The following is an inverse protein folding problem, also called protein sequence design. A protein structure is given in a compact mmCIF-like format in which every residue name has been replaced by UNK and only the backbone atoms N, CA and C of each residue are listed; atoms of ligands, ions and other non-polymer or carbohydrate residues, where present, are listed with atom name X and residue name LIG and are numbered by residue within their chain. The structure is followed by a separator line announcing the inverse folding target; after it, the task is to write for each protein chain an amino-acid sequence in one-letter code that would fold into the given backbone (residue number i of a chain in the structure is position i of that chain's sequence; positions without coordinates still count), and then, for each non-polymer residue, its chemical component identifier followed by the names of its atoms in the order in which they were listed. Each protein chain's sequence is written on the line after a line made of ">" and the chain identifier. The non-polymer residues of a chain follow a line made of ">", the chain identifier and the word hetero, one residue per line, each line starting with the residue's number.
data_IF_183503633247
#
_entry.id   IF_183503633247
#
_cell.length_a   1.000
_cell.length_b   1.000
_cell.length_c   1.000
_cell.angle_alpha   90.00
_cell.angle_beta   90.00
_cell.angle_gamma   90.00
#
_symmetry.space_group_name_H-M   'P 1'
#
loop_
_entity.id
_entity.type
_entity.pdbx_description
1 polymer ?
#
# COMPACT_ATOMS: atom_id res chain seq x y z
N UNK A 1 -9.71 32.73 -41.17
CA UNK A 1 -8.82 33.72 -40.56
C UNK A 1 -8.77 34.19 -39.22
N UNK A 2 -8.85 32.83 -38.06
CA UNK A 2 -9.11 33.52 -36.57
C UNK A 2 -8.16 32.74 -35.99
N UNK A 3 -7.12 33.71 -35.73
CA UNK A 3 -5.87 33.31 -34.56
C UNK A 3 -6.69 33.28 -33.54
N UNK A 4 -6.40 31.88 -32.94
CA UNK A 4 -6.16 31.31 -31.37
C UNK A 4 -4.77 32.09 -30.66
N UNK A 5 -5.10 32.50 -29.66
CA UNK A 5 -4.23 33.15 -28.79
C UNK A 5 -3.49 32.20 -28.53
N UNK A 6 -1.99 32.14 -28.21
CA UNK A 6 -1.10 30.94 -28.29
C UNK A 6 -1.60 31.02 -26.29
N UNK A 7 -0.92 29.35 -26.02
CA UNK A 7 -1.48 28.87 -24.70
C UNK A 7 -0.29 29.44 -24.17
N UNK A 8 -1.12 30.17 -23.07
CA UNK A 8 -0.17 30.30 -22.09
C UNK A 8 0.20 29.54 -20.93
N UNK A 9 0.78 28.88 -21.73
CA UNK A 9 1.60 27.85 -19.87
C UNK A 9 2.11 28.73 -18.96
N UNK A 10 1.39 27.98 -17.10
CA UNK A 10 1.48 28.63 -16.33
C UNK A 10 2.86 29.01 -16.24
N UNK A 11 3.37 29.94 -15.58
CA UNK A 11 4.84 30.16 -14.68
C UNK A 11 5.31 29.11 -13.88
N UNK A 12 4.51 28.79 -13.42
CA UNK A 12 4.54 27.97 -11.96
C UNK A 12 4.84 26.52 -13.12
N UNK A 13 4.30 26.24 -13.87
CA UNK A 13 4.71 24.98 -14.86
C UNK A 13 6.04 25.03 -15.01
N UNK A 14 6.86 26.18 -15.97
CA UNK A 14 7.95 26.29 -16.03
C UNK A 14 8.66 26.17 -15.50
N UNK A 15 8.68 27.17 -14.05
CA UNK A 15 8.97 26.62 -12.94
C UNK A 15 9.86 25.42 -12.40
N UNK A 16 8.93 24.94 -12.25
CA UNK A 16 8.74 23.65 -11.33
C UNK A 16 9.26 22.34 -12.35
N UNK A 17 9.32 22.62 -13.76
CA UNK A 17 9.96 21.90 -14.85
C UNK A 17 11.28 22.26 -15.07
N UNK A 18 11.81 23.60 -15.32
CA UNK A 18 13.49 23.86 -14.54
C UNK A 18 14.23 23.28 -13.05
N UNK A 19 13.08 23.11 -12.51
CA UNK A 19 13.84 22.56 -11.22
C UNK A 19 13.92 21.09 -11.04
N UNK A 20 13.43 20.54 -11.78
CA UNK A 20 13.04 18.84 -11.94
C UNK A 20 14.41 18.73 -12.96
N UNK A 21 14.64 19.49 -13.89
CA UNK A 21 15.30 19.28 -15.03
C UNK A 21 16.78 19.22 -14.51
N UNK A 22 17.05 20.66 -13.27
CA UNK A 22 18.74 20.55 -12.75
C UNK A 22 18.75 19.47 -11.91
N UNK A 23 17.27 19.03 -11.12
CA UNK A 23 17.48 17.41 -10.53
C UNK A 23 17.92 15.71 -11.24
N UNK A 24 17.37 15.82 -12.20
CA UNK A 24 17.91 15.22 -12.98
C UNK A 24 19.47 15.50 -13.46
N UNK A 25 19.63 16.66 -13.79
CA UNK A 25 21.07 16.20 -14.59
C UNK A 25 21.89 16.54 -13.32
N UNK A 26 21.66 16.98 -11.76
CA UNK A 26 22.39 16.60 -11.00
C UNK A 26 22.59 15.07 -10.45
N UNK A 27 21.83 14.04 -10.39
CA UNK A 27 21.45 12.82 -10.62
C UNK A 27 22.20 12.05 -11.81
N UNK A 28 22.08 12.61 -13.01
CA UNK A 28 23.09 11.65 -13.68
C UNK A 28 24.28 11.88 -13.63
N UNK A 29 25.10 13.78 -13.27
CA UNK A 29 26.49 13.43 -13.15
C UNK A 29 26.63 12.90 -11.73
N UNK A 30 25.88 12.47 -11.16
CA UNK A 30 26.11 11.99 -9.50
C UNK A 30 27.08 12.94 -8.55
N UNK A 31 26.38 14.21 -8.59
CA UNK A 31 26.83 15.39 -7.93
C UNK A 31 26.17 15.28 -6.67
N UNK A 32 26.84 15.63 -5.58
CA UNK A 32 26.52 15.83 -4.02
C UNK A 32 27.01 14.31 -3.23
N UNK A 33 26.38 14.07 -2.47
CA UNK A 33 26.29 12.79 -1.52
C UNK A 33 25.02 11.81 -1.80
N UNK A 34 25.06 10.04 -1.53
CA UNK A 34 23.53 9.56 -1.52
C UNK A 34 22.75 9.90 -0.71
N UNK A 35 23.10 11.07 -0.06
CA UNK A 35 21.52 11.51 1.05
C UNK A 35 20.84 12.59 0.38
N UNK A 36 22.01 13.41 -0.58
CA UNK A 36 21.18 14.18 -1.70
C UNK A 36 20.56 14.18 -2.96
N UNK A 37 20.85 12.71 -3.16
CA UNK A 37 20.58 11.78 -4.39
C UNK A 37 19.34 11.39 -3.65
N UNK A 38 19.04 10.92 -2.61
CA UNK A 38 17.41 10.36 -2.10
C UNK A 38 16.66 11.31 -1.94
N UNK A 39 17.19 12.85 -1.13
CA UNK A 39 15.98 14.07 -1.27
C UNK A 39 16.00 14.40 -2.97
N UNK A 40 16.43 14.50 -3.87
CA UNK A 40 16.28 14.82 -4.99
C UNK A 40 15.25 13.65 -5.85
N UNK A 41 15.63 12.69 -5.35
CA UNK A 41 14.07 11.29 -6.19
C UNK A 41 12.89 11.34 -5.36
N UNK A 42 13.31 11.96 -4.25
CA UNK A 42 11.96 12.04 -3.39
C UNK A 42 11.21 13.21 -3.83
N UNK A 43 12.18 14.27 -4.50
CA UNK A 43 11.27 15.36 -4.80
C UNK A 43 10.84 15.22 -6.15
N UNK A 44 11.34 14.29 -7.21
CA UNK A 44 11.15 13.95 -8.49
C UNK A 44 9.87 13.03 -8.68
N UNK A 45 9.59 12.16 -7.25
CA UNK A 45 8.87 11.09 -7.76
C UNK A 45 7.26 11.67 -6.72
N UNK A 46 7.27 12.80 -5.76
CA UNK A 46 6.17 13.43 -4.86
C UNK A 46 5.74 14.79 -7.00
N UNK A 47 6.70 15.06 -7.55
CA UNK A 47 6.54 15.74 -8.93
C UNK A 47 6.05 14.84 -9.87
N UNK A 48 5.48 13.86 -10.02
CA UNK A 48 5.02 12.44 -10.87
C UNK A 48 5.65 11.78 -11.48
N UNK A 49 7.09 11.84 -11.36
CA UNK A 49 7.98 10.86 -12.09
C UNK A 49 7.87 9.85 -11.74
N UNK A 50 7.77 8.63 -12.68
CA UNK A 50 7.93 7.16 -11.81
C UNK A 50 9.35 6.73 -11.84
N UNK A 51 9.61 5.67 -11.28
CA UNK A 51 11.28 5.08 -11.24
C UNK A 51 11.74 5.07 -12.84
N UNK A 52 10.95 4.46 -13.16
CA UNK A 52 11.32 4.18 -14.81
C UNK A 52 11.70 5.43 -15.67
N UNK A 53 11.14 6.38 -15.49
CA UNK A 53 11.34 7.98 -16.08
C UNK A 53 12.62 8.26 -15.31
N UNK A 54 12.57 7.73 -14.36
CA UNK A 54 13.93 8.62 -13.31
C UNK A 54 15.31 7.35 -13.52
N UNK A 55 15.24 6.35 -14.35
CA UNK A 55 15.98 5.56 -14.70
C UNK A 55 16.85 6.35 -15.95
N UNK A 56 15.98 5.90 -16.84
CA UNK A 56 16.19 6.51 -18.00
C UNK A 56 17.13 8.33 -18.59
N UNK A 57 16.36 9.06 -17.26
CA UNK A 57 17.26 10.11 -17.43
C UNK A 57 18.48 10.32 -16.35
N UNK A 58 18.48 8.98 -15.39
CA UNK A 58 19.80 9.51 -15.08
C UNK A 58 20.74 8.00 -14.61
N UNK A 59 20.12 6.89 -15.07
CA UNK A 59 21.39 5.71 -14.83
C UNK A 59 20.41 5.30 -13.37
N UNK A 60 19.87 6.32 -12.38
CA UNK A 60 19.72 5.33 -11.01
C UNK A 60 18.78 4.18 -11.22
N UNK A 61 18.96 2.70 -10.91
CA UNK A 61 17.90 1.90 -10.79
C UNK A 61 16.84 1.73 -9.99
N UNK A 62 15.93 1.20 -10.27
CA UNK A 62 15.09 1.38 -9.31
C UNK A 62 14.57 1.03 -7.71
N UNK A 63 15.59 0.08 -7.45
CA UNK A 63 16.20 -0.46 -6.11
C UNK A 63 16.65 0.44 -5.43
N UNK A 64 18.08 1.05 -6.49
CA UNK A 64 19.06 2.12 -5.91
C UNK A 64 18.03 3.31 -5.21
N UNK A 65 17.06 3.88 -6.18
CA UNK A 65 16.31 4.69 -5.88
C UNK A 65 15.72 4.36 -4.62
N UNK A 66 15.10 3.37 -4.43
CA UNK A 66 14.28 3.38 -3.23
C UNK A 66 15.29 3.54 -1.93
N UNK A 67 16.85 2.36 -2.01
CA UNK A 67 17.10 2.51 -1.08
C UNK A 67 17.93 4.16 -0.65
N UNK A 68 17.91 4.75 -1.43
CA UNK A 68 18.32 6.18 -0.69
C UNK A 68 17.42 6.90 -0.84
N UNK A 69 16.51 7.19 -1.24
CA UNK A 69 15.08 7.88 -0.59
C UNK A 69 14.57 7.02 0.81
N UNK A 70 14.30 5.97 1.19
CA UNK A 70 14.77 5.44 2.40
C UNK A 70 15.93 5.34 3.38
N UNK A 71 17.08 5.50 3.16
CA UNK A 71 18.24 5.55 3.61
C UNK A 71 18.05 7.21 4.12
N UNK A 72 17.84 8.01 3.07
CA UNK A 72 18.09 9.29 3.55
C UNK A 72 16.98 9.91 4.68
N UNK A 73 15.50 9.51 4.50
CA UNK A 73 14.63 9.77 5.51
C UNK A 73 15.65 9.21 7.19
N UNK A 74 15.99 7.56 6.82
CA UNK A 74 16.68 7.11 8.42
C UNK A 74 17.49 8.53 8.76
N UNK A 75 18.70 8.93 7.78
CA UNK A 75 19.65 10.08 8.10
C UNK A 75 19.50 11.02 8.52
N UNK A 76 18.05 11.69 8.00
CA UNK A 76 17.53 12.69 8.59
C UNK A 76 17.14 12.47 10.02
N UNK A 77 16.40 11.58 10.47
CA UNK A 77 16.23 10.92 11.99
C UNK A 77 17.40 10.71 12.78
N UNK A 78 18.29 10.79 12.28
CA UNK A 78 19.78 10.76 12.61
C UNK A 78 20.45 12.07 13.45
N UNK A 79 20.07 12.42 12.57
CA UNK A 79 20.12 14.50 12.39
C UNK A 79 19.00 15.09 13.81
N UNK A 80 17.95 14.31 13.45
CA UNK A 80 17.16 15.23 14.39
C UNK A 80 17.40 14.70 16.05
N UNK A 81 17.33 13.62 15.50
CA UNK A 81 17.37 12.94 17.39
C UNK A 81 18.59 12.81 18.02
N UNK A 82 19.73 13.19 17.18
CA UNK A 82 21.27 13.26 17.30
C UNK A 82 22.01 12.01 17.75
N UNK A 83 22.87 11.99 17.05
CA UNK A 83 24.12 11.27 16.97
C UNK A 83 25.54 11.39 16.79
N UNK A 84 26.64 11.17 16.86
CA UNK A 84 27.81 11.66 17.18
C UNK A 84 28.02 12.10 15.90
N UNK A 85 29.28 13.14 16.34
CA UNK A 85 29.83 13.51 14.78
C UNK A 85 30.28 12.93 13.98
N UNK A 86 30.94 12.14 14.20
CA UNK A 86 31.79 10.81 13.28
C UNK A 86 30.83 9.85 12.99
N UNK A 87 29.63 9.37 13.68
CA UNK A 87 28.36 8.61 12.59
C UNK A 87 27.83 9.46 12.09
N UNK A 88 27.20 10.82 12.50
CA UNK A 88 26.91 11.38 10.75
C UNK A 88 27.74 11.53 9.89
N UNK A 89 28.68 11.78 10.19
CA UNK A 89 30.19 12.12 9.01
C UNK A 89 30.57 11.16 8.24
N UNK A 90 30.13 10.06 8.63
CA UNK A 90 30.29 8.89 7.73
C UNK A 90 28.98 8.56 7.15
N UNK A 91 28.13 8.50 7.69
CA UNK A 91 26.39 8.07 6.76
C UNK A 91 26.33 9.06 5.55
N UNK A 92 26.57 10.29 6.04
CA UNK A 92 26.50 11.27 4.79
C UNK A 92 27.19 10.91 3.49
N UNK A 93 28.26 10.06 3.90
CA UNK A 93 29.16 9.41 2.31
C UNK A 93 28.91 8.81 2.06
N UNK A 94 28.67 7.05 2.96
CA UNK A 94 28.75 6.23 3.02
C UNK A 94 27.45 5.43 3.29
N UNK A 95 27.11 4.33 2.88
CA UNK A 95 26.45 3.52 4.16
C UNK A 95 25.07 3.27 4.14
N UNK A 96 24.53 3.78 2.95
CA UNK A 96 23.05 4.04 2.35
C UNK A 96 22.26 2.79 2.56
N UNK A 97 22.48 1.45 2.39
CA UNK A 97 22.24 -0.14 2.11
C UNK A 97 22.47 -0.28 3.79
N UNK A 98 23.27 0.16 4.53
CA UNK A 98 23.51 -0.13 6.16
C UNK A 98 22.20 0.71 6.81
N UNK A 99 22.01 1.79 6.76
CA UNK A 99 20.38 2.89 7.03
C UNK A 99 19.39 2.62 6.32
N UNK A 100 19.11 1.85 5.09
CA UNK A 100 17.80 1.20 4.65
C UNK A 100 17.19 -0.28 5.65
N UNK A 101 18.06 -0.53 6.20
CA UNK A 101 18.07 -1.45 7.14
C UNK A 101 17.13 -1.38 8.28
N UNK A 102 17.51 -0.28 8.49
CA UNK A 102 17.00 0.69 9.81
C UNK A 102 15.32 1.19 9.61
N UNK A 103 14.88 1.00 8.67
CA UNK A 103 13.74 1.52 8.50
C UNK A 103 12.84 1.21 9.27
N UNK A 104 12.53 -0.27 9.32
CA UNK A 104 11.57 -0.71 10.51
C UNK A 104 11.39 -0.36 11.80
N UNK A 105 12.65 0.91 12.43
CA UNK A 105 12.90 1.50 13.38
C UNK A 105 11.87 2.53 13.72
N UNK A 106 11.43 2.90 14.74
CA UNK A 106 11.22 4.53 15.40
C UNK A 106 12.59 5.34 15.04
N UNK A 107 11.98 6.90 14.76
CA UNK A 107 12.83 7.79 14.49
C UNK A 107 13.95 7.76 15.62
N UNK A 108 13.57 7.64 16.83
CA UNK A 108 14.28 7.55 17.72
C UNK A 108 15.35 6.42 18.29
N UNK A 109 14.83 5.24 17.85
CA UNK A 109 15.30 4.08 17.88
C UNK A 109 16.52 4.37 16.89
N UNK A 110 16.38 4.57 15.47
CA UNK A 110 17.39 4.78 14.09
C UNK A 110 18.66 5.56 14.83
N UNK A 111 18.50 6.31 15.68
CA UNK A 111 19.83 6.91 15.89
C UNK A 111 20.27 6.19 16.75
N UNK A 112 20.16 5.40 17.82
CA UNK A 112 20.30 4.86 18.66
C UNK A 112 21.35 3.20 18.17
N UNK A 113 20.54 3.01 17.01
CA UNK A 113 20.77 1.97 16.30
C UNK A 113 22.31 2.33 15.46
N UNK A 114 22.17 3.17 14.33
CA UNK A 114 22.71 3.83 13.73
C UNK A 114 23.96 3.87 14.47
N UNK A 115 23.97 4.49 15.69
CA UNK A 115 25.66 4.55 16.84
C UNK A 115 26.51 3.08 16.97
N UNK A 116 25.42 2.56 17.39
CA UNK A 116 25.58 1.28 17.81
C UNK A 116 26.54 0.25 16.50
N UNK A 117 25.75 0.35 15.10
CA UNK A 117 26.66 0.03 14.13
C UNK A 117 27.81 0.54 13.63
N UNK A 118 27.38 1.61 13.16
CA UNK A 118 28.72 2.85 13.20
C UNK A 118 30.36 2.11 14.35
N UNK A 119 30.59 2.15 15.71
CA UNK A 119 30.98 1.86 16.48
C UNK A 119 31.35 0.46 16.34
N UNK A 120 30.41 -0.59 15.80
CA UNK A 120 30.95 -1.94 15.97
C UNK A 120 31.41 -2.27 14.35
N UNK A 121 31.47 -1.02 13.69
CA UNK A 121 32.25 -1.44 12.15
C UNK A 121 31.03 -2.60 11.16
N UNK A 122 30.10 -2.48 11.38
CA UNK A 122 28.92 -3.28 11.27
C UNK A 122 28.25 -3.14 9.52
N UNK A 123 28.01 -4.47 9.05
CA UNK A 123 27.47 -4.37 7.32
C UNK A 123 26.01 -4.42 7.49
N UNK A 124 25.80 -4.27 6.59
CA UNK A 124 24.05 -4.42 5.60
C UNK A 124 23.66 -5.60 6.53
N UNK A 125 24.13 -6.63 6.48
CA UNK A 125 23.23 -7.52 6.42
C UNK A 125 23.31 -8.34 7.99
N UNK A 126 24.64 -7.99 9.28
CA UNK A 126 24.13 -7.77 9.99
C UNK A 126 23.74 -6.41 11.00
N UNK A 127 23.20 -5.40 10.21
CA UNK A 127 22.68 -4.32 10.26
C UNK A 127 21.37 -4.77 10.33
N UNK A 128 20.87 -5.22 9.77
CA UNK A 128 19.53 -5.99 9.04
C UNK A 128 19.02 -6.98 10.67
N UNK A 129 19.96 -7.88 10.94
CA UNK A 129 19.46 -8.60 12.30
C UNK A 129 19.48 -7.79 13.43
N UNK A 130 20.53 -6.71 13.64
CA UNK A 130 20.39 -6.18 15.29
C UNK A 130 19.40 -5.27 14.52
N UNK A 131 18.44 -4.41 13.83
CA UNK A 131 17.16 -4.06 13.31
C UNK A 131 16.31 -4.94 13.89
N UNK A 132 16.30 -5.92 13.21
CA UNK A 132 15.22 -7.18 14.03
C UNK A 132 15.27 -6.78 15.38
N UNK A 133 16.71 -7.09 16.27
CA UNK A 133 17.14 -7.73 17.88
C UNK A 133 16.29 -6.23 18.50
N UNK A 134 16.09 -5.39 17.49
CA UNK A 134 15.48 -4.28 18.48
C UNK A 134 13.84 -3.93 18.45
N UNK A 135 13.91 -4.31 17.20
CA UNK A 135 12.46 -4.59 16.87
C UNK A 135 11.41 -5.37 17.49
N UNK A 136 12.28 -6.76 17.88
CA UNK A 136 11.98 -7.46 18.57
C UNK A 136 11.69 -7.48 20.13
N UNK A 137 12.78 -6.59 20.30
CA UNK A 137 13.12 -6.02 22.02
C UNK A 137 12.00 -4.89 22.56
N UNK A 138 11.78 -4.11 21.47
CA UNK A 138 10.90 -3.06 21.59
C UNK A 138 9.23 -3.28 21.92
N UNK A 139 8.89 -4.61 21.44
CA UNK A 139 7.47 -5.06 22.08
C UNK A 139 6.90 -5.49 23.66
N UNK A 140 8.55 -5.28 24.20
CA UNK A 140 8.66 -5.97 25.84
C UNK A 140 7.91 -4.54 26.65
N UNK A 141 6.59 -4.75 27.21
CA UNK A 141 6.10 -3.65 28.16
C UNK A 141 6.90 -3.86 29.54
N UNK A 142 7.62 -4.64 29.61
CA UNK A 142 8.44 -4.60 31.16
C UNK A 142 9.71 -5.26 30.54
N UNK A 143 11.06 -4.97 30.42
CA UNK A 143 12.22 -4.98 30.38
C UNK A 143 12.51 -6.70 30.89
N UNK A 144 13.45 -7.34 29.94
CA UNK A 144 13.92 -8.20 30.17
C UNK A 144 14.89 -8.36 31.72
N UNK A 145 14.86 -9.02 32.99
CA UNK A 145 15.78 -9.00 33.72
C UNK A 145 17.13 -8.59 33.30
N UNK A 146 17.96 -7.84 33.65
CA UNK A 146 19.46 -7.81 33.54
C UNK A 146 19.45 -7.12 32.16
N UNK A 147 18.51 -6.87 31.77
CA UNK A 147 19.14 -5.99 29.99
C UNK A 147 18.21 -4.51 29.84
N UNK A 148 18.04 -3.46 29.74
CA UNK A 148 18.35 -2.31 29.44
C UNK A 148 17.90 -1.76 28.13
N UNK A 149 17.17 -0.67 28.02
CA UNK A 149 16.67 -0.42 26.33
C UNK A 149 17.90 0.13 25.73
N UNK A 150 18.88 -0.02 26.15
CA UNK A 150 19.79 0.10 25.22
C UNK A 150 19.99 -1.08 24.13
N UNK A 151 20.29 -0.62 22.75
CA UNK A 151 20.28 -1.17 21.41
C UNK A 151 21.14 -2.29 21.74
N UNK A 152 22.39 -1.85 22.60
CA UNK A 152 23.70 -3.22 22.58
C UNK A 152 22.96 -4.14 23.28
N UNK A 153 22.33 -3.60 24.34
CA UNK A 153 21.38 -4.97 25.89
C UNK A 153 20.31 -5.77 24.76
N UNK A 154 19.36 -4.71 23.59
CA UNK A 154 18.48 -5.72 23.20
C UNK A 154 19.20 -6.79 22.38
N UNK A 155 20.25 -6.43 21.54
CA UNK A 155 20.87 -7.00 20.34
C UNK A 155 21.67 -7.93 21.75
N UNK A 156 22.28 -8.14 22.55
CA UNK A 156 22.93 -8.96 23.64
C UNK A 156 21.89 -10.09 23.80
N UNK A 157 20.18 -9.43 24.34
CA UNK A 157 19.26 -10.48 25.01
C UNK A 157 18.92 -11.32 23.59
N UNK A 158 18.85 -10.74 22.72
CA UNK A 158 17.75 -11.75 21.13
C UNK A 158 19.18 -12.77 21.26
N UNK A 159 20.73 -12.35 21.45
CA UNK A 159 21.63 -13.26 21.31
C UNK A 159 21.85 -14.11 22.72
N UNK A 160 21.52 -13.86 23.46
CA UNK A 160 20.79 -14.79 25.17
C UNK A 160 20.07 -15.70 24.75
N UNK A 161 19.01 -15.30 24.68
CA UNK A 161 17.83 -16.14 23.89
C UNK A 161 18.30 -17.44 22.98
N UNK A 162 18.73 -16.82 21.69
CA UNK A 162 18.88 -17.86 20.50
C UNK A 162 20.45 -19.00 20.98
N UNK A 163 20.86 -18.60 21.75
CA UNK A 163 22.08 -19.09 22.30
C UNK A 163 21.44 -20.53 23.96
N UNK A 164 20.40 -20.02 24.31
CA UNK A 164 19.96 -21.01 25.13
C UNK A 164 18.53 -22.45 24.28
N UNK A 165 18.50 -21.80 22.68
CA UNK A 165 18.25 -22.69 22.15
C UNK A 165 19.03 -23.61 21.53
N UNK A 166 19.98 -23.13 21.01
CA UNK A 166 20.64 -24.17 20.61
C UNK A 166 21.90 -24.85 21.20
N UNK A 167 21.18 -25.98 20.90
CA UNK A 167 22.42 -27.18 21.08
C UNK A 167 23.73 -27.53 20.68
N UNK A 168 24.08 -27.04 19.81
CA UNK A 168 25.63 -26.84 19.33
C UNK A 168 26.23 -25.86 19.54
N UNK A 169 27.16 -26.58 20.93
CA UNK A 169 28.58 -25.64 21.12
C UNK A 169 29.12 -24.95 20.64
N UNK A 170 29.72 -25.10 19.32
CA UNK A 170 30.38 -24.08 18.56
C UNK A 170 29.55 -22.66 18.04
N UNK A 171 27.88 -23.20 17.71
CA UNK A 171 27.12 -21.84 17.07
C UNK A 171 26.76 -20.85 18.46
N UNK A 172 26.40 -21.92 19.67
CA UNK A 172 26.61 -21.65 20.98
C UNK A 172 27.60 -20.39 21.63
N UNK A 173 28.77 -21.21 21.00
CA UNK A 173 29.86 -19.95 21.65
C UNK A 173 29.88 -18.56 20.84
N UNK A 174 29.74 -19.07 19.41
CA UNK A 174 29.98 -17.52 18.63
C UNK A 174 28.57 -16.90 18.81
N UNK A 175 27.79 -17.15 19.70
CA UNK A 175 26.85 -16.29 19.70
C UNK A 175 27.23 -15.68 21.01
N UNK A 176 27.21 -16.49 21.65
CA UNK A 176 28.18 -15.87 23.45
C UNK A 176 29.19 -14.98 23.13
N UNK A 177 29.74 -14.99 21.99
CA UNK A 177 30.98 -13.93 21.77
C UNK A 177 30.10 -12.66 21.31
N UNK A 178 29.14 -12.95 20.39
CA UNK A 178 28.42 -12.18 19.57
C UNK A 178 27.96 -10.86 20.45
N UNK A 179 26.96 -11.38 21.68
CA UNK A 179 26.64 -11.20 22.72
C UNK A 179 27.50 -9.98 23.73
N UNK A 180 28.28 -10.89 23.99
CA UNK A 180 29.18 -10.17 24.88
C UNK A 180 30.10 -8.73 23.55
N UNK A 181 30.02 -8.99 22.27
CA UNK A 181 30.77 -7.53 21.44
C UNK A 181 29.59 -6.73 21.86
N UNK A 182 28.35 -6.73 21.91
CA UNK A 182 27.33 -5.89 22.16
C UNK A 182 26.83 -5.52 22.92
N UNK A 183 26.94 -5.98 24.10
CA UNK A 183 26.01 -5.63 25.93
C UNK A 183 26.66 -4.64 26.33
N UNK A 184 26.16 -3.66 26.00
CA UNK A 184 26.61 -2.10 27.12
C UNK A 184 26.08 -2.49 28.37
N UNK A 185 25.40 -2.75 29.40
CA UNK A 185 25.01 -2.47 30.69
C UNK A 185 25.83 -4.24 31.43
N UNK A 186 26.87 -3.90 32.63
CA UNK A 186 27.37 -5.36 33.21
C UNK A 186 26.62 -6.14 33.51
N UNK A 187 24.92 -6.14 34.12
CA UNK A 187 24.34 -7.04 34.20
C UNK A 187 23.65 -7.64 32.90
N UNK A 188 23.79 -7.23 31.48
CA UNK A 188 23.52 -7.60 30.48
C UNK A 188 24.83 -8.80 29.84
N UNK A 189 26.12 -8.28 30.04
CA UNK A 189 27.11 -9.04 30.14
C UNK A 189 27.26 -10.36 31.01
N UNK A 190 26.81 -10.19 32.47
CA UNK A 190 26.91 -11.21 33.21
C UNK A 190 25.49 -12.35 32.75
N UNK A 191 24.62 -11.91 32.50
CA UNK A 191 23.50 -12.89 31.91
C UNK A 191 24.10 -13.72 30.79
N UNK A 192 25.20 -12.79 29.58
CA UNK A 192 25.49 -13.54 28.43
C UNK A 192 26.72 -14.95 28.57
N UNK A 193 27.58 -13.82 30.10
CA UNK A 193 28.77 -15.25 30.52
C UNK A 193 28.56 -16.29 31.05
N UNK A 194 26.95 -16.32 32.28
CA UNK A 194 26.29 -17.49 32.56
C UNK A 194 26.40 -18.62 31.73
N UNK A 195 25.43 -18.36 30.35
CA UNK A 195 25.62 -19.47 29.34
C UNK A 195 27.06 -20.24 29.11
N UNK A 196 28.01 -20.04 29.29
CA UNK A 196 29.55 -20.98 29.18
C UNK A 196 29.33 -21.87 30.35
N UNK A 197 28.50 -21.57 31.30
CA UNK A 197 28.59 -22.60 32.58
C UNK A 197 27.21 -23.46 32.34
N UNK A 198 26.03 -22.84 32.46
CA UNK A 198 24.65 -23.45 32.04
C UNK A 198 24.79 -24.30 30.46
N UNK A 199 24.27 -24.94 30.25
CA UNK A 199 24.34 -25.51 29.01
C UNK A 199 22.65 -26.15 28.75
N UNK A 200 22.15 -25.60 29.37
CA UNK A 200 20.86 -26.25 28.86
C UNK A 200 19.46 -26.03 28.18
N UNK A 201 19.26 -26.22 27.06
CA UNK A 201 18.34 -25.91 26.03
C UNK A 201 16.88 -25.87 26.39
N UNK A 202 16.73 -24.49 25.76
CA UNK A 202 15.39 -24.04 25.95
C UNK A 202 14.66 -24.07 24.77
N UNK A 203 13.82 -25.50 24.29
CA UNK A 203 13.04 -24.81 22.99
C UNK A 203 12.01 -23.56 22.82
N UNK A 204 12.07 -23.21 21.57
CA UNK A 204 11.15 -22.18 21.41
C UNK A 204 10.12 -23.03 20.19
N UNK A 205 8.84 -22.47 20.53
CA UNK A 205 7.42 -22.77 19.52
C UNK A 205 8.08 -21.89 18.65
N UNK A 206 8.21 -22.40 17.18
CA UNK A 206 7.83 -21.52 15.94
C UNK A 206 7.05 -20.54 16.10
N UNK A 207 7.10 -19.80 15.44
CA UNK A 207 6.11 -18.13 15.03
C UNK A 207 4.84 -19.17 14.37
N UNK A 208 3.65 -19.22 14.18
CA UNK A 208 2.44 -19.28 13.82
C UNK A 208 2.55 -18.83 12.04
N UNK A 209 1.91 -19.99 11.22
CA UNK A 209 1.80 -19.53 9.93
C UNK A 209 0.49 -18.42 9.32
N UNK A 210 1.30 -17.27 8.56
CA UNK A 210 0.31 -16.47 8.46
C UNK A 210 -0.44 -17.16 7.50
N UNK A 211 -1.92 -16.50 7.79
CA UNK A 211 -3.32 -16.68 6.69
C UNK A 211 -2.83 -15.90 5.44
N UNK A 212 -2.12 -16.35 5.04
CA UNK A 212 -1.70 -15.42 3.44
C UNK A 212 -2.79 -16.08 1.98
N UNK A 213 -3.77 -15.20 1.69
CA UNK A 213 -4.50 -15.46 0.53
C UNK A 213 -3.63 -14.89 -0.59
N UNK A 214 -4.16 -15.67 -1.83
CA UNK A 214 -3.56 -14.80 -3.05
C UNK A 214 -4.84 -15.41 -4.05
N UNK A 215 -5.31 -14.49 -4.50
CA UNK A 215 -6.19 -14.13 -5.92
C UNK A 215 -5.47 -14.15 -7.15
N UNK A 216 -6.40 -15.40 -7.95
CA UNK A 216 -4.67 -15.55 -9.03
C UNK A 216 -5.83 -15.26 -10.46
N UNK A 217 -7.49 -14.68 -10.08
CA UNK A 217 -8.39 -14.27 -11.47
C UNK A 217 -8.76 -12.90 -11.35
N UNK A 218 -8.80 -12.59 -12.13
CA UNK A 218 -9.41 -11.24 -12.43
C UNK A 218 -10.53 -11.18 -12.18
N UNK A 219 -11.90 -12.12 -12.42
CA UNK A 219 -13.05 -12.60 -12.03
C UNK A 219 -12.92 -12.64 -10.43
N UNK A 220 -12.10 -12.69 -9.90
CA UNK A 220 -12.05 -13.26 -8.20
C UNK A 220 -11.74 -11.83 -7.18
N UNK A 221 -11.55 -10.72 -8.07
CA UNK A 221 -11.90 -9.24 -7.93
C UNK A 221 -12.99 -8.70 -8.15
N UNK A 222 -13.76 -8.57 -6.72
CA UNK A 222 -14.98 -7.93 -6.66
C UNK A 222 -15.12 -5.99 -7.22
N UNK A 223 -15.34 -5.38 -8.16
CA UNK A 223 -15.72 -4.21 -8.41
C UNK A 223 -16.27 -3.28 -7.67
N UNK A 224 -15.86 -2.35 -6.85
CA UNK A 224 -16.77 -1.48 -6.07
C UNK A 224 -17.23 -0.02 -6.92
N UNK A 225 -18.44 0.21 -6.80
CA UNK A 225 -19.42 1.10 -7.41
C UNK A 225 -19.82 1.82 -6.88
N UNK A 226 -19.79 3.25 -7.10
CA UNK A 226 -20.42 3.94 -6.73
C UNK A 226 -21.78 4.00 -7.50
N UNK A 227 -23.05 3.87 -6.19
CA UNK A 227 -24.49 4.11 -5.90
C UNK A 227 -25.17 5.73 -6.12
N UNK A 228 -25.68 5.91 -6.98
CA UNK A 228 -26.14 7.42 -7.39
C UNK A 228 -27.50 7.25 -5.99
N UNK A 229 -28.14 6.11 -6.11
CA UNK A 229 -29.74 6.55 -5.14
C UNK A 229 -30.49 5.41 -5.33
N UNK A 230 -31.87 5.39 -5.42
CA UNK A 230 -33.26 5.40 -5.93
C UNK A 230 -33.87 5.68 -6.75
N UNK A 231 -34.48 5.55 -7.80
CA UNK A 231 -35.69 6.05 -8.74
C UNK A 231 -36.25 6.52 -7.59
N UNK A 232 -37.39 7.69 -7.84
CA UNK A 232 -36.58 8.43 -8.68
C UNK A 232 -35.70 9.41 -8.31
N UNK A 233 -34.90 9.42 -9.24
CA UNK A 233 -33.60 10.18 -9.55
C UNK A 233 -33.80 11.44 -10.76
N UNK A 234 -33.21 12.17 -10.63
CA UNK A 234 -32.68 13.61 -11.02
C UNK A 234 -31.32 13.44 -12.08
N UNK A 235 -31.05 14.13 -13.25
CA UNK A 235 -30.22 14.13 -14.40
C UNK A 235 -28.61 14.79 -13.18
N UNK A 236 -29.30 15.73 -12.63
CA UNK A 236 -28.24 15.99 -11.50
C UNK A 236 -27.44 15.18 -10.44
N UNK A 237 -28.54 14.55 -9.85
CA UNK A 237 -28.13 13.22 -9.12
C UNK A 237 -26.81 12.59 -9.50
N UNK A 238 -27.60 11.85 -11.25
CA UNK A 238 -26.24 11.21 -11.69
C UNK A 238 -24.84 11.71 -12.37
N UNK A 239 -25.22 13.40 -12.07
CA UNK A 239 -24.07 13.68 -12.64
C UNK A 239 -22.88 14.37 -11.32
N UNK A 240 -23.64 14.42 -10.06
CA UNK A 240 -22.85 14.61 -9.18
C UNK A 240 -21.94 13.59 -8.93
N UNK A 241 -22.32 12.30 -9.11
CA UNK A 241 -21.28 11.53 -8.91
C UNK A 241 -19.74 11.14 -9.78
N UNK A 242 -18.90 11.44 -9.23
CA UNK A 242 -17.50 11.68 -9.74
C UNK A 242 -17.29 10.42 -10.98
N UNK A 243 -15.82 10.80 -11.27
CA UNK A 243 -15.55 9.34 -11.89
C UNK A 243 -14.76 8.76 -10.89
N UNK A 244 -14.74 7.14 -10.61
CA UNK A 244 -13.86 6.45 -10.15
C UNK A 244 -12.70 6.44 -10.24
N UNK A 245 -11.39 6.48 -9.52
CA UNK A 245 -10.31 6.42 -9.68
C UNK A 245 -9.79 5.51 -8.99
N UNK A 246 -9.37 3.97 -9.26
CA UNK A 246 -8.48 3.20 -8.76
C UNK A 246 -7.14 3.23 -8.32
N UNK A 247 -6.66 2.85 -6.99
CA UNK A 247 -5.23 3.23 -6.75
C UNK A 247 -4.74 2.04 -6.55
N UNK A 248 -4.18 1.18 -7.57
CA UNK A 248 -3.25 0.09 -7.52
C UNK A 248 -2.41 -0.07 -6.24
N UNK A 249 -1.77 -1.13 -5.85
CA UNK A 249 -1.93 -2.66 -6.66
C UNK A 249 -3.67 -3.13 -5.76
N UNK A 250 -3.52 -2.59 -4.78
CA UNK A 250 -4.97 -2.83 -4.65
C UNK A 250 -6.58 -2.21 -4.92
N UNK A 251 -6.81 -1.74 -5.78
CA UNK A 251 -7.57 -1.35 -6.73
C UNK A 251 -8.56 0.18 -5.75
N UNK A 252 -7.59 0.59 -4.50
CA UNK A 252 -8.06 1.02 -3.47
C UNK A 252 -9.24 2.26 -4.05
N UNK A 253 -10.35 2.67 -3.40
CA UNK A 253 -11.37 3.87 -3.68
C UNK A 253 -10.87 4.78 -2.40
N UNK A 254 -10.34 6.26 -2.83
CA UNK A 254 -10.55 7.00 -1.80
C UNK A 254 -11.34 8.23 -2.75
N UNK A 255 -12.33 8.37 -1.16
CA UNK A 255 -13.19 9.65 -1.68
C UNK A 255 -13.89 10.45 -0.66
N UNK A 256 -13.98 11.89 -1.18
CA UNK A 256 -14.30 12.58 0.09
C UNK A 256 -15.77 13.09 -0.01
N UNK A 257 -16.85 12.91 1.39
CA UNK A 257 -17.76 13.75 1.05
C UNK A 257 -19.02 12.09 0.91
N UNK A 258 -20.12 12.47 0.87
CA UNK A 258 -21.46 11.54 0.70
C UNK A 258 -21.35 10.60 0.18
N UNK A 259 -21.50 9.34 0.10
CA UNK A 259 -21.11 8.32 -1.11
C UNK A 259 -21.67 7.13 -0.49
N UNK A 260 -22.81 6.57 -1.14
CA UNK A 260 -22.74 5.00 -1.21
C UNK A 260 -22.09 3.88 -2.29
N UNK A 261 -21.75 2.77 -1.61
CA UNK A 261 -21.37 1.94 -2.86
C UNK A 261 -21.81 0.56 -2.94
N UNK A 262 -21.32 -0.17 -3.79
CA UNK A 262 -22.07 -1.54 -3.50
C UNK A 262 -20.43 -2.49 -4.57
N UNK A 263 -19.82 -3.39 -3.68
CA UNK A 263 -19.09 -4.29 -4.21
C UNK A 263 -19.94 -5.48 -5.19
N UNK A 264 -19.67 -5.84 -6.58
CA UNK A 264 -20.08 -6.47 -7.34
C UNK A 264 -18.80 -7.38 -7.93
N UNK A 265 -19.47 -8.70 -8.49
CA UNK A 265 -18.07 -9.74 -9.09
C UNK A 265 -17.42 -9.01 -10.00
N UNK A 266 -16.31 -9.09 -10.38
CA UNK A 266 -15.48 -9.33 -11.36
C UNK A 266 -15.87 -9.95 -12.52
N UNK A 267 -17.43 -9.29 -12.96
CA UNK A 267 -17.86 -9.94 -14.26
C UNK A 267 -17.68 -8.97 -15.56
N UNK A 268 -16.55 -9.93 -16.78
CA UNK A 268 -16.40 -9.22 -17.61
C UNK A 268 -16.93 -8.18 -18.25
N UNK A 269 -18.14 -7.69 -18.06
CA UNK A 269 -18.74 -6.54 -18.89
C UNK A 269 -18.64 -5.40 -17.68
N UNK A 270 -19.05 -6.08 -16.45
CA UNK A 270 -18.27 -4.64 -15.44
C UNK A 270 -16.94 -4.29 -15.10
N UNK A 271 -15.72 -5.18 -15.76
CA UNK A 271 -14.44 -4.85 -16.11
C UNK A 271 -13.78 -3.75 -16.84
N UNK A 272 -14.58 -4.42 -17.73
CA UNK A 272 -14.78 -3.47 -19.29
C UNK A 272 -15.30 -2.42 -19.28
N UNK A 273 -15.81 -1.84 -18.33
CA UNK A 273 -16.87 -0.40 -18.41
C UNK A 273 -15.91 0.67 -18.00
N UNK A 274 -15.72 1.54 -18.57
CA UNK A 274 -14.61 2.86 -18.08
C UNK A 274 -15.49 3.83 -17.19
N UNK A 275 -16.87 3.78 -17.21
CA UNK A 275 -17.19 4.98 -15.90
C UNK A 275 -18.80 3.94 -15.85
N UNK A 276 -18.83 3.16 -14.92
CA UNK A 276 -20.03 2.56 -14.53
C UNK A 276 -20.15 3.04 -13.03
N UNK A 277 -21.29 3.31 -12.80
CA UNK A 277 -22.37 3.47 -11.40
C UNK A 277 -23.74 2.62 -11.43
N UNK A 278 -24.05 2.79 -10.39
CA UNK A 278 -25.71 1.97 -9.74
C UNK A 278 -26.43 3.02 -9.35
N UNK A 279 -27.62 2.21 -9.87
CA UNK A 279 -29.34 3.14 -9.31
C UNK A 279 -30.03 1.69 -9.18
N UNK A 280 -30.36 1.58 -7.76
CA UNK A 280 -31.36 1.23 -7.40
C UNK A 280 -32.92 1.22 -7.85
N UNK A 281 -33.49 0.20 -8.97
CA UNK A 281 -35.11 0.80 -9.13
C UNK A 281 -35.56 -0.76 -8.37
N UNK A 282 -36.81 -0.26 -9.12
CA UNK A 282 -37.74 -2.22 -9.01
C UNK A 282 -37.88 -2.47 -10.41
N UNK A 283 -38.08 -3.77 -10.78
CA UNK A 283 -37.99 -4.81 -12.23
C UNK A 283 -39.52 -4.14 -12.88
N UNK A 284 -40.34 -3.55 -12.55
CA UNK A 284 -41.66 -2.88 -13.08
C UNK A 284 -40.68 -2.04 -14.41
N UNK A 285 -40.00 -1.30 -13.76
CA UNK A 285 -39.42 -0.53 -15.01
C UNK A 285 -38.10 -0.79 -16.24
N UNK A 286 -38.30 -2.17 -16.33
CA UNK A 286 -38.42 -3.00 -17.85
C UNK A 286 -39.34 -3.88 -18.08
N UNK A 287 -39.50 -3.70 -19.43
CA UNK A 287 -40.59 -4.97 -20.26
C UNK A 287 -40.32 -6.31 -19.14
N UNK A 288 -41.60 -6.65 -19.14
CA UNK A 288 -41.55 -7.90 -18.21
C UNK A 288 -40.40 -9.17 -18.63
N UNK A 289 -39.79 -9.75 -17.93
CA UNK A 289 -39.13 -11.03 -18.36
C UNK A 289 -39.97 -11.84 -17.28
N UNK A 290 -40.82 -12.50 -17.88
CA UNK A 290 -40.90 -14.01 -17.22
C UNK A 290 -41.62 -14.05 -16.04
N UNK A 291 -43.21 -13.76 -15.40
CA UNK A 291 -43.63 -14.77 -14.31
C UNK A 291 -42.72 -14.70 -13.06
N UNK A 292 -42.26 -13.48 -13.10
CA UNK A 292 -41.16 -12.92 -11.52
C UNK A 292 -42.16 -11.91 -10.49
N UNK A 293 -42.33 -11.77 -9.50
CA UNK A 293 -42.77 -10.54 -8.86
C UNK A 293 -42.25 -9.91 -9.07
N UNK A 294 -42.88 -7.98 -9.19
CA UNK A 294 -42.24 -7.23 -8.77
C UNK A 294 -41.37 -7.06 -7.77
N UNK A 295 -40.07 -6.25 -7.75
CA UNK A 295 -39.31 -6.50 -6.73
C UNK A 295 -37.86 -5.59 -7.03
N UNK A 296 -36.99 -5.24 -5.67
CA UNK A 296 -35.97 -4.91 -6.09
C UNK A 296 -34.74 -5.02 -7.13
N UNK A 297 -34.37 -4.22 -7.95
CA UNK A 297 -32.86 -4.49 -8.86
C UNK A 297 -31.69 -3.14 -8.43
N UNK A 298 -30.66 -3.75 -8.86
CA UNK A 298 -29.88 -2.83 -8.59
C UNK A 298 -29.34 -3.01 -10.28
N UNK A 299 -29.26 -1.73 -11.13
CA UNK A 299 -28.85 -1.47 -12.65
C UNK A 299 -27.54 -0.35 -12.61
N UNK A 300 -26.62 -1.32 -13.19
CA UNK A 300 -25.62 -1.00 -13.28
C UNK A 300 -25.38 -0.33 -14.64
N UNK A 301 -24.53 1.11 -14.94
CA UNK A 301 -25.16 1.94 -16.13
C UNK A 301 -23.36 2.13 -16.54
N UNK A 302 -22.90 1.94 -17.55
CA UNK A 302 -21.83 2.53 -18.02
C UNK A 302 -22.20 4.53 -18.77
N UNK A 303 -21.37 5.16 -18.21
CA UNK A 303 -21.81 6.44 -18.33
C UNK A 303 -20.99 6.91 -19.40
N UNK A 304 -20.10 6.36 -19.87
CA UNK A 304 -18.94 6.17 -21.01
C UNK A 304 -19.99 6.15 -22.57
N UNK A 305 -20.43 4.77 -22.04
CA UNK A 305 -21.35 4.23 -23.49
C UNK A 305 -22.69 5.22 -23.74
N UNK A 306 -22.68 6.01 -24.89
CA UNK A 306 -23.74 6.74 -25.05
C UNK A 306 -23.62 7.39 -26.15
N UNK A 307 -23.59 5.83 -26.88
CA UNK A 307 -23.38 5.45 -28.82
C UNK A 307 -25.08 4.58 -28.56
N UNK A 308 -25.66 4.87 -29.70
CA UNK A 308 -27.01 4.13 -29.92
C UNK A 308 -27.15 2.77 -30.53
N UNK A 309 -27.58 2.12 -29.72
CA UNK A 309 -27.63 0.64 -30.18
C UNK A 309 -29.08 0.03 -30.45
N UNK A 310 -29.76 -0.27 -30.81
CA UNK A 310 -31.27 -0.94 -30.98
C UNK A 310 -31.14 -2.11 -29.98
N UNK A 311 -30.02 -2.56 -29.52
CA UNK A 311 -30.41 -4.07 -28.71
C UNK A 311 -30.03 -3.88 -27.51
N UNK A 312 -30.01 -2.68 -26.94
CA UNK A 312 -29.44 -1.60 -25.73
C UNK A 312 -30.28 -0.90 -24.89
N UNK A 313 -30.89 -0.61 -23.69
CA UNK A 313 -31.34 -0.29 -22.99
C UNK A 313 -30.52 1.17 -22.53
N UNK A 314 -30.81 2.09 -22.51
CA UNK A 314 -30.29 3.45 -22.03
C UNK A 314 -30.92 4.24 -21.02
N UNK A 315 -30.08 4.91 -19.89
CA UNK A 315 -30.51 5.96 -19.35
C UNK A 315 -31.14 7.06 -20.07
N UNK A 316 -32.38 7.75 -19.53
CA UNK A 316 -32.71 9.41 -20.24
C UNK A 316 -33.04 10.26 -19.40
N UNK A 317 -32.98 11.30 -19.59
CA UNK A 317 -34.08 12.48 -19.00
C UNK A 317 -35.30 12.36 -19.62
N UNK A 318 -36.70 12.09 -18.34
CA UNK A 318 -37.77 12.16 -19.02
C UNK A 318 -38.51 12.64 -17.69
N UNK A 319 -39.39 14.38 -18.15
CA UNK A 319 -39.85 14.89 -17.38
C UNK A 319 -38.82 15.42 -15.77
N UNK A 320 -37.82 15.64 -16.25
CA UNK A 320 -37.11 16.07 -15.06
C UNK A 320 -36.20 14.55 -13.87
N UNK A 321 -36.68 13.42 -14.69
CA UNK A 321 -36.19 12.42 -13.75
C UNK A 321 -35.53 10.88 -14.77
N UNK A 322 -34.65 10.75 -14.29
CA UNK A 322 -34.06 9.42 -15.19
C UNK A 322 -35.15 8.53 -15.31
N UNK A 323 -35.37 7.93 -16.70
CA UNK A 323 -35.76 7.20 -16.75
C UNK A 323 -35.08 5.78 -17.44
N UNK A 324 -35.59 4.70 -17.95
CA UNK A 324 -34.67 3.19 -18.71
C UNK A 324 -35.86 2.98 -19.60
N UNK A 325 -35.04 3.35 -21.07
CA UNK A 325 -35.47 3.44 -22.29
C UNK A 325 -34.78 2.53 -23.32
N UNK A 326 -35.50 1.43 -24.29
CA UNK A 326 -34.98 0.93 -25.61
C UNK A 326 -35.57 2.14 -26.56
N UNK A 327 -34.63 2.50 -27.84
CA UNK A 327 -35.09 3.13 -28.82
C UNK A 327 -34.62 1.92 -29.90
N UNK A 328 -36.08 1.54 -30.68
CA UNK A 328 -35.93 1.10 -32.18
C UNK A 328 -35.41 1.75 -33.19
N UNK A 329 -35.00 2.84 -32.94
CA UNK A 329 -34.35 3.73 -34.23
C UNK A 329 -33.21 5.22 -33.23
N UNK A 330 -32.32 6.05 -33.35
CA UNK A 330 -31.68 6.57 -32.81
C UNK A 330 -32.52 7.59 -32.72
N UNK A 331 -32.52 8.28 -31.29
CA UNK A 331 -33.65 8.74 -30.39
C UNK A 331 -32.96 10.32 -31.06
N UNK A 332 -33.67 11.19 -30.98
CA UNK A 332 -33.34 12.59 -30.40
C UNK A 332 -32.92 12.80 -29.21
N UNK A 333 -33.45 12.13 -28.21
CA UNK A 333 -32.65 12.68 -26.82
C UNK A 333 -31.43 12.45 -26.46
N UNK A 334 -30.73 13.38 -25.24
CA UNK A 334 -29.53 12.46 -25.00
C UNK A 334 -29.06 11.53 -24.31
N UNK A 335 -28.57 10.55 -24.54
CA UNK A 335 -28.19 8.96 -24.01
C UNK A 335 -27.48 9.34 -22.37
N UNK A 336 -27.63 9.18 -21.49
CA UNK A 336 -26.75 9.83 -20.59
C UNK A 336 -25.76 8.44 -19.79
N UNK A 337 -26.04 7.28 -20.48
CA UNK A 337 -25.26 5.99 -20.32
C UNK A 337 -26.02 4.82 -20.97
N UNK A 338 -25.40 3.62 -20.98
CA UNK A 338 -25.78 2.52 -20.93
C UNK A 338 -26.30 1.75 -19.87
N UNK A 339 -27.25 0.64 -20.40
CA UNK A 339 -27.58 -0.34 -19.02
C UNK A 339 -26.60 -1.57 -19.41
N UNK A 340 -25.45 -2.05 -18.13
CA UNK A 340 -24.70 -2.91 -18.93
C UNK A 340 -25.11 -4.48 -18.14
N UNK A 341 -25.79 -4.06 -16.54
CA UNK A 341 -26.09 -4.86 -15.69
C UNK A 341 -27.69 -5.01 -14.91
N UNK A 342 -28.53 -5.83 -14.73
CA UNK A 342 -29.32 -6.00 -13.76
C UNK A 342 -29.56 -6.93 -13.09
N UNK A 343 -29.10 -6.75 -11.53
CA UNK A 343 -29.40 -7.78 -10.71
C UNK A 343 -30.37 -7.49 -9.43
N UNK A 344 -31.04 -8.84 -9.26
CA UNK A 344 -31.80 -9.46 -8.18
C UNK A 344 -31.03 -9.70 -6.71
N UNK A 345 -31.83 -9.26 -5.89
CA UNK A 345 -31.31 -9.33 -4.48
C UNK A 345 -30.72 -11.01 -4.60
N UNK A 346 -30.06 -11.95 -3.79
CA UNK A 346 -30.03 -12.73 -3.62
C UNK A 346 -30.67 -13.45 -3.44
N UNK A 347 -31.28 -14.91 -3.79
CA UNK A 347 -32.25 -15.70 -3.47
C UNK A 347 -31.90 -16.46 -1.92
N UNK A 348 -32.34 -15.76 -1.00
CA UNK A 348 -32.30 -17.25 0.27
C UNK A 348 -33.21 -18.12 0.13
N UNK A 349 -33.00 -19.18 0.16
CA UNK A 349 -33.62 -20.51 0.33
C UNK A 349 -33.80 -21.22 1.65
N UNK A 350 -33.37 -20.75 2.29
CA UNK A 350 -33.54 -20.81 4.23
C UNK A 350 -32.32 -20.27 4.46
N UNK A 351 -32.78 -19.42 5.82
CA UNK A 351 -31.63 -18.46 6.12
C UNK A 351 -30.67 -19.33 7.11
N UNK A 352 -31.51 -20.64 7.66
CA UNK A 352 -31.41 -21.74 8.55
C UNK A 352 -30.62 -22.70 8.07
N UNK A 353 -30.63 -23.30 6.89
CA UNK A 353 -29.91 -24.01 5.82
C UNK A 353 -28.73 -24.14 6.11
N UNK A 354 -28.51 -22.29 5.67
CA UNK A 354 -26.74 -22.17 5.61
C UNK A 354 -25.87 -21.97 7.24
N UNK A 355 -26.58 -22.68 8.34
CA UNK A 355 -26.29 -22.34 9.72
C UNK A 355 -25.60 -24.27 9.80
N UNK A 356 -25.95 -25.38 8.90
CA UNK A 356 -25.73 -26.52 9.01
C UNK A 356 -25.01 -27.09 8.08
N UNK A 357 -23.20 -27.53 8.00
CA UNK A 357 -22.41 -27.41 7.00
C UNK A 357 -22.38 -29.39 6.85
N UNK A 358 -23.36 -29.70 7.63
CA UNK A 358 -23.44 -31.36 7.54
C UNK A 358 -24.58 -31.82 6.72
N UNK A 359 -25.04 -31.41 5.99
CA UNK A 359 -26.74 -31.94 4.99
C UNK A 359 -26.34 -32.52 3.84
N UNK A 360 -25.84 -33.90 3.71
CA UNK A 360 -25.55 -34.59 3.02
C UNK A 360 -27.01 -34.82 2.00
N UNK A 361 -27.21 -34.23 0.89
CA UNK A 361 -28.08 -34.78 -0.37
C UNK A 361 -28.32 -36.75 -0.26
N UNK A 362 -29.06 -37.10 0.43
CA UNK A 362 -29.30 -38.71 -0.32
C UNK A 362 -29.78 -38.61 -1.21
#
# INVERSE_FOLDING_TARGET
>A
MTDLPPNAQNPEDNATNDVAQELLRRLRQKQGNWVEWGTAIASLLKAGYNPQDIFEATGFEPIQQNQVVVGSQVYNSLEKFGVSEATRSHYATRGSDVLYELRLLTQEERAAAAELIFVHNVDADEAREIAKALKEFSYYRSLPEGFSAHPGDAVAHQVWKLARQNADLQQRSRLIAKGLRFAHTPAARQKIEQLLTDFTTVPQRPAPILPFYRLEFEEQLPRILPVVGELPLSRQDLQAVPILTEIEPFRLVKFSGEQAWVPLPGWQVLLAAEDPVVILANSDRFPIQTQSQIGPVVVVIDRAQREWDASSYFVVENGGELDFQWFETEPEIPLLGQIIIIVRPKKILDEELTKDSWQIDE
#
